data_IF_772773423129
#
_entry.id   IF_772773423129
#
_cell.length_a   1.000
_cell.length_b   1.000
_cell.length_c   1.000
_cell.angle_alpha   90.00
_cell.angle_beta   90.00
_cell.angle_gamma   90.00
#
_symmetry.space_group_name_H-M   'P 1'
#
loop_
_entity.id
_entity.type
_entity.pdbx_description
1 polymer ?
#
# COMPACT_ATOMS: atom_id res chain seq x y z
N UNK A 1 -8.41 -11.50 7.15
CA UNK A 1 -7.08 -11.51 6.69
C UNK A 1 -5.83 -11.22 6.98
N UNK A 2 -5.67 -10.12 7.06
CA UNK A 2 -4.38 -9.56 7.85
C UNK A 2 -3.76 -9.38 9.05
N UNK A 3 -4.85 -10.61 10.06
CA UNK A 3 -4.48 -11.86 11.34
C UNK A 3 -3.66 -12.61 11.11
N UNK A 4 -3.78 -13.59 10.42
CA UNK A 4 -3.28 -14.54 9.78
C UNK A 4 -1.80 -14.49 8.94
N UNK A 5 -1.57 -13.33 8.43
CA UNK A 5 -0.32 -13.22 7.36
C UNK A 5 0.78 -12.94 8.19
N UNK A 6 0.96 -12.13 9.53
CA UNK A 6 1.96 -11.85 10.28
C UNK A 6 2.08 -13.26 10.88
N UNK A 7 0.90 -14.10 11.00
CA UNK A 7 1.38 -15.50 11.97
C UNK A 7 2.38 -16.34 10.79
N UNK A 8 2.19 -16.41 9.61
CA UNK A 8 2.42 -17.19 8.18
C UNK A 8 3.95 -16.90 8.13
N UNK A 9 4.42 -15.87 8.57
CA UNK A 9 5.64 -14.96 8.49
C UNK A 9 6.16 -14.84 9.42
N UNK A 10 5.69 -15.43 10.91
CA UNK A 10 6.64 -15.52 12.35
C UNK A 10 7.37 -16.27 12.38
N UNK A 11 7.42 -17.34 11.53
CA UNK A 11 9.30 -17.61 11.14
C UNK A 11 10.75 -17.05 10.61
N UNK A 12 10.26 -16.09 10.04
CA UNK A 12 11.26 -15.16 9.61
C UNK A 12 12.30 -13.84 10.60
N UNK A 13 13.15 -14.16 10.61
CA UNK A 13 13.94 -13.35 11.42
C UNK A 13 13.21 -11.85 11.63
N UNK A 14 13.24 -11.25 12.94
CA UNK A 14 12.43 -9.72 12.78
C UNK A 14 14.15 -8.76 12.79
N UNK A 15 14.14 -8.45 11.73
CA UNK A 15 15.10 -7.47 11.26
C UNK A 15 14.63 -6.43 10.96
N UNK A 16 15.76 -5.36 11.21
CA UNK A 16 15.40 -4.40 9.82
C UNK A 16 15.67 -4.38 8.48
N UNK A 17 14.51 -4.04 7.76
CA UNK A 17 14.33 -4.26 6.46
C UNK A 17 13.60 -2.87 6.46
N UNK A 18 14.42 -2.67 5.54
CA UNK A 18 14.16 -0.81 5.18
C UNK A 18 14.98 0.00 4.62
N UNK A 19 14.50 1.15 3.74
CA UNK A 19 15.29 2.03 2.69
C UNK A 19 14.53 3.57 2.82
N UNK A 20 15.06 4.96 3.20
CA UNK A 20 16.81 4.75 3.10
C UNK A 20 16.85 4.72 4.55
N UNK A 21 15.96 4.34 5.72
CA UNK A 21 16.42 4.05 7.49
C UNK A 21 17.17 5.44 7.96
N UNK A 22 16.03 6.12 7.53
CA UNK A 22 16.36 7.80 8.25
C UNK A 22 15.61 7.60 9.90
N UNK A 23 16.54 8.41 10.52
CA UNK A 23 16.25 8.20 12.03
C UNK A 23 15.55 9.49 12.37
N UNK A 24 14.02 9.98 12.24
CA UNK A 24 12.66 10.99 12.53
C UNK A 24 12.48 10.56 14.23
N UNK A 25 13.11 12.02 14.92
CA UNK A 25 11.91 12.20 16.34
C UNK A 25 10.73 13.24 16.02
N UNK A 26 9.75 11.95 16.45
CA UNK A 26 8.18 12.81 16.26
C UNK A 26 8.02 12.96 17.96
N UNK A 27 7.58 14.10 18.68
CA UNK A 27 6.77 13.06 20.28
C UNK A 27 7.88 12.78 21.28
N UNK A 28 9.12 12.57 20.81
CA UNK A 28 9.76 12.56 21.86
C UNK A 28 10.09 11.07 21.59
N UNK A 29 9.74 10.26 20.66
CA UNK A 29 10.10 9.31 20.12
C UNK A 29 10.92 9.36 18.39
N UNK A 30 12.02 8.36 18.93
CA UNK A 30 13.17 7.65 17.70
C UNK A 30 12.50 6.96 17.01
N UNK A 31 12.36 6.91 15.83
CA UNK A 31 11.97 5.59 14.46
C UNK A 31 12.61 6.00 13.53
N UNK A 32 12.89 4.32 12.48
CA UNK A 32 13.67 4.64 11.31
C UNK A 32 12.33 4.91 10.12
N UNK A 33 12.02 5.77 9.73
CA UNK A 33 11.48 6.11 8.37
C UNK A 33 11.79 5.75 7.39
N UNK A 34 11.02 4.52 6.39
CA UNK A 34 11.70 4.29 5.42
C UNK A 34 10.54 4.55 4.58
N UNK A 35 10.79 4.41 3.12
CA UNK A 35 10.09 4.81 2.30
C UNK A 35 9.40 2.90 2.01
N UNK A 36 10.49 2.54 1.70
CA UNK A 36 9.92 0.62 1.82
C UNK A 36 10.68 -0.18 3.12
N UNK A 37 9.60 -0.66 3.83
CA UNK A 37 10.18 -1.73 4.85
C UNK A 37 9.50 -0.96 6.21
N UNK A 38 10.33 -1.90 7.18
CA UNK A 38 9.53 -1.49 8.59
C UNK A 38 11.03 -2.15 9.41
N UNK A 39 11.33 -0.91 10.14
CA UNK A 39 11.97 -1.23 11.40
C UNK A 39 11.55 -2.64 12.44
N UNK A 40 12.51 -3.45 13.10
CA UNK A 40 12.08 -4.21 13.90
C UNK A 40 11.52 -4.04 14.91
N UNK A 41 11.04 -2.99 15.81
CA UNK A 41 10.28 -2.50 16.70
C UNK A 41 9.09 -2.66 16.26
N UNK A 42 8.65 -2.18 15.23
CA UNK A 42 7.36 -2.00 14.12
C UNK A 42 7.32 -3.23 13.04
N UNK A 43 7.71 -4.40 13.56
CA UNK A 43 7.26 -5.63 12.95
C UNK A 43 8.28 -6.53 12.03
N UNK A 44 9.15 -5.07 11.23
CA UNK A 44 10.43 -5.56 11.03
C UNK A 44 9.99 -6.41 9.45
N UNK A 45 10.66 -7.40 8.53
CA UNK A 45 10.43 -7.79 7.48
C UNK A 45 9.40 -9.13 7.67
N UNK A 46 9.24 -10.10 8.58
CA UNK A 46 7.72 -10.15 8.59
C UNK A 46 6.55 -9.58 8.52
N UNK A 47 6.63 -8.33 8.84
CA UNK A 47 5.22 -7.59 8.83
C UNK A 47 5.34 -6.99 7.13
N UNK A 48 6.55 -6.61 6.23
CA UNK A 48 6.87 -5.80 5.57
C UNK A 48 6.25 -7.45 4.52
N UNK A 49 6.74 -8.29 4.44
CA UNK A 49 6.35 -9.01 3.70
C UNK A 49 5.19 -9.96 3.89
N UNK A 50 4.31 -9.24 5.01
CA UNK A 50 2.55 -9.87 5.27
C UNK A 50 2.10 -8.25 3.87
N UNK A 51 2.75 -7.12 4.65
CA UNK A 51 2.05 -6.42 4.16
C UNK A 51 1.87 -6.50 2.64
N UNK A 52 2.71 -6.78 1.45
CA UNK A 52 2.84 -6.72 0.56
C UNK A 52 2.05 -7.49 -0.46
N UNK A 53 1.99 -9.04 0.40
CA UNK A 53 1.31 -10.10 -0.35
C UNK A 53 -0.29 -9.88 -0.12
N UNK A 54 -0.89 -8.97 1.20
CA UNK A 54 -1.83 -8.36 1.13
C UNK A 54 -2.22 -7.50 -0.02
N UNK A 55 -1.06 -5.88 -0.51
CA UNK A 55 -1.36 -5.43 -1.35
C UNK A 55 -1.47 -5.90 -2.50
N UNK A 56 -0.50 -7.32 -2.94
CA UNK A 56 -0.93 -8.03 -3.91
C UNK A 56 -2.01 -8.16 -4.24
N UNK A 57 -2.09 -9.36 -3.37
CA UNK A 57 -3.70 -9.94 -3.94
C UNK A 57 -4.95 -9.03 -3.79
N UNK A 58 -4.78 -7.50 -2.90
CA UNK A 58 -5.69 -6.63 -3.30
C UNK A 58 -5.52 -6.28 -4.67
N UNK A 59 -4.79 -5.59 -5.06
CA UNK A 59 -4.58 -5.05 -6.43
C UNK A 59 -4.77 -6.48 -7.83
N UNK A 60 -4.25 -7.20 -7.67
CA UNK A 60 -4.89 -8.77 -8.57
C UNK A 60 -6.66 -8.44 -8.21
N UNK A 61 -7.01 -8.15 -7.47
CA UNK A 61 -8.94 -8.30 -7.41
C UNK A 61 -9.14 -6.81 -8.18
N UNK A 62 -8.61 -5.58 -7.88
CA UNK A 62 -8.91 -3.96 -7.69
C UNK A 62 -8.84 -4.44 -9.25
N UNK A 63 -7.73 -4.44 -9.84
CA UNK A 63 -7.38 -4.06 -11.28
C UNK A 63 -8.88 -4.64 -12.27
N UNK A 64 -9.19 -5.95 -12.38
CA UNK A 64 -9.97 -6.18 -13.46
C UNK A 64 -11.37 -5.62 -13.14
N UNK A 65 -11.85 -5.17 -11.92
CA UNK A 65 -12.44 -4.74 -11.24
C UNK A 65 -12.51 -3.06 -11.71
N UNK A 66 -11.59 -2.23 -11.63
CA UNK A 66 -11.30 -0.95 -12.19
C UNK A 66 -10.91 -0.89 -13.84
N UNK A 67 -10.36 -1.87 -14.24
CA UNK A 67 -10.61 -1.72 -15.48
C UNK A 67 -12.07 -1.85 -16.48
N UNK A 68 -12.68 -2.89 -15.90
CA UNK A 68 -14.03 -3.13 -16.37
C UNK A 68 -15.05 -2.50 -15.75
N UNK A 69 -15.11 -1.64 -14.37
CA UNK A 69 -16.68 -1.24 -14.19
C UNK A 69 -16.55 0.15 -13.92
N UNK A 70 -15.16 0.25 -13.53
CA UNK A 70 -15.00 1.93 -12.97
C UNK A 70 -14.54 2.35 -14.55
N UNK A 71 -13.79 2.04 -15.27
CA UNK A 71 -12.86 2.72 -16.20
C UNK A 71 -13.73 2.39 -18.02
N UNK A 72 -13.97 1.46 -17.55
CA UNK A 72 -14.27 0.36 -18.60
C UNK A 72 -13.33 0.44 -20.26
N UNK A 73 -12.29 0.19 -20.11
CA UNK A 73 -11.36 0.62 -20.68
C UNK A 73 -11.25 -1.06 -21.65
N UNK A 74 -11.47 -0.28 -23.14
CA UNK A 74 -11.15 -1.48 -24.15
C UNK A 74 -9.54 -1.84 -24.49
N UNK A 75 -8.62 -0.84 -23.92
CA UNK A 75 -7.38 -1.10 -24.55
C UNK A 75 -6.43 -2.12 -24.25
N UNK A 76 -5.38 -2.52 -24.98
CA UNK A 76 -4.97 -3.63 -24.75
C UNK A 76 -4.32 -4.22 -23.37
N UNK A 77 -4.65 -5.00 -22.64
CA UNK A 77 -4.95 -5.07 -21.40
C UNK A 77 -3.25 -5.46 -20.92
N UNK A 78 -2.33 -6.26 -21.58
CA UNK A 78 -1.10 -6.16 -21.23
C UNK A 78 -0.44 -5.17 -20.92
N UNK A 79 -0.67 -3.87 -21.94
CA UNK A 79 0.01 -2.39 -21.52
C UNK A 79 -0.37 -2.02 -20.57
N UNK A 80 -2.13 -2.11 -19.89
CA UNK A 80 -2.23 -1.29 -19.38
C UNK A 80 -1.94 -2.34 -17.69
N UNK A 81 -1.62 -3.55 -17.58
CA UNK A 81 -1.23 -4.15 -16.72
C UNK A 81 0.23 -3.99 -16.16
N UNK A 82 0.77 -3.48 -17.38
CA UNK A 82 2.14 -3.07 -17.09
C UNK A 82 2.55 -1.65 -16.43
N UNK A 83 1.13 -1.17 -17.25
CA UNK A 83 1.57 0.52 -16.48
C UNK A 83 1.00 0.46 -14.72
N UNK A 84 -0.19 -0.61 -15.03
CA UNK A 84 -0.48 -0.68 -13.49
C UNK A 84 0.17 -1.76 -12.33
N UNK A 85 1.26 -2.57 -12.65
CA UNK A 85 2.25 -2.57 -12.03
C UNK A 85 3.45 -1.64 -11.61
N UNK A 86 3.46 -0.68 -12.54
CA UNK A 86 4.33 0.36 -12.02
C UNK A 86 3.84 1.75 -11.08
N UNK A 87 2.65 1.75 -11.09
CA UNK A 87 1.99 2.43 -10.92
C UNK A 87 1.84 2.00 -9.28
N UNK A 88 1.27 0.45 -9.31
CA UNK A 88 1.62 -0.51 -7.87
C UNK A 88 2.92 0.03 -6.71
N UNK A 89 4.06 0.08 -7.46
CA UNK A 89 5.54 -0.17 -7.28
C UNK A 89 5.37 1.13 -6.59
N UNK A 90 4.78 2.54 -7.25
CA UNK A 90 4.81 4.05 -6.50
C UNK A 90 4.11 4.12 -5.72
N UNK A 91 2.81 3.82 -5.71
CA UNK A 91 1.46 3.55 -4.42
C UNK A 91 2.13 3.34 -3.14
N UNK A 92 2.72 1.99 -3.38
CA UNK A 92 3.26 1.59 -2.33
C UNK A 92 5.03 2.54 -1.56
N UNK A 93 5.89 2.76 -2.82
CA UNK A 93 6.32 3.61 -1.77
C UNK A 93 5.73 5.03 -1.44
N UNK A 94 4.21 5.22 -1.67
CA UNK A 94 4.36 6.40 -1.05
C UNK A 94 3.54 5.85 0.31
N UNK A 95 2.36 5.15 -0.21
CA UNK A 95 1.68 4.59 1.80
C UNK A 95 2.80 4.01 2.74
N UNK A 96 3.23 3.21 2.20
CA UNK A 96 4.35 2.26 2.84
C UNK A 96 4.97 3.64 3.89
N UNK A 97 5.76 4.77 2.96
CA UNK A 97 6.05 6.09 3.78
C UNK A 97 5.23 6.65 4.53
N UNK A 98 3.99 6.93 4.32
CA UNK A 98 3.05 7.66 4.84
C UNK A 98 2.73 6.60 6.60
N UNK A 99 2.38 4.67 6.22
CA UNK A 99 1.97 3.77 7.17
C UNK A 99 3.26 3.69 8.16
N UNK A 100 4.92 4.26 7.83
CA UNK A 100 6.06 4.23 8.81
C UNK A 100 5.80 5.65 9.92
N UNK A 101 5.44 6.69 9.35
CA UNK A 101 4.90 7.63 10.48
C UNK A 101 3.42 6.82 11.27
N UNK A 102 2.50 6.87 10.82
CA UNK A 102 1.33 6.57 11.31
C UNK A 102 1.79 5.03 12.06
N UNK A 103 2.42 4.15 12.13
CA UNK A 103 2.80 3.10 12.91
C UNK A 103 3.36 3.35 14.38
N UNK A 104 4.85 4.14 14.06
CA UNK A 104 5.77 5.13 14.90
C UNK A 104 4.71 5.94 16.23
N UNK A 105 3.82 7.21 15.41
CA UNK A 105 2.55 7.39 16.45
C UNK A 105 1.57 7.19 16.78
N UNK A 106 0.95 6.53 16.23
CA UNK A 106 -0.19 6.02 17.02
C UNK A 106 -0.30 4.74 17.66
N UNK A 107 1.28 3.88 17.80
CA UNK A 107 1.48 2.94 18.74
C UNK A 107 1.67 3.62 20.51
N UNK A 108 2.08 5.37 19.84
CA UNK A 108 2.10 5.87 21.33
C UNK A 108 0.44 6.72 22.11
N UNK A 109 -0.57 6.85 21.28
CA UNK A 109 -1.72 7.54 21.86
C UNK A 109 -2.96 6.68 21.34
N UNK A 110 -3.21 5.37 20.78
CA UNK A 110 -3.91 4.82 20.35
C UNK A 110 -4.05 3.35 20.82
N UNK A 111 -5.36 3.01 21.84
CA UNK A 111 -5.56 1.99 21.84
C UNK A 111 -5.14 0.62 20.71
N UNK A 112 -4.70 -0.89 20.79
CA UNK A 112 -4.25 -0.95 19.79
C UNK A 112 -5.63 -2.34 18.86
N UNK A 113 -6.74 -1.78 19.64
CA UNK A 113 -7.90 -2.04 18.20
C UNK A 113 -8.37 -0.93 17.38
N UNK A 114 -8.32 0.10 17.89
CA UNK A 114 -8.13 1.34 17.48
C UNK A 114 -7.39 1.52 16.13
N UNK A 115 -6.26 1.09 16.53
CA UNK A 115 -4.75 1.16 15.71
C UNK A 115 -4.64 0.30 14.54
N UNK A 116 -5.13 -0.89 14.62
CA UNK A 116 -5.59 -2.11 13.56
C UNK A 116 -6.68 -1.46 12.38
N UNK A 117 -7.54 -0.46 12.94
CA UNK A 117 -8.59 0.53 12.34
C UNK A 117 -8.20 1.50 11.75
N UNK A 118 -7.68 2.31 12.34
CA UNK A 118 -7.12 3.31 11.60
C UNK A 118 -5.95 2.87 10.24
N UNK A 119 -5.43 2.24 10.92
CA UNK A 119 -4.24 1.48 10.00
C UNK A 119 -4.82 0.83 8.33
N UNK A 120 -5.51 0.40 8.56
CA UNK A 120 -6.37 -0.79 7.42
C UNK A 120 -7.29 0.81 6.78
N UNK A 121 -8.07 1.60 7.32
CA UNK A 121 -8.78 3.05 7.02
C UNK A 121 -7.68 3.78 6.26
N UNK A 122 -6.44 4.05 7.02
CA UNK A 122 -5.39 5.32 6.10
C UNK A 122 -4.68 4.49 4.83
N UNK A 123 -4.32 3.14 5.07
CA UNK A 123 -3.69 2.38 4.22
C UNK A 123 -4.92 1.96 2.88
N UNK A 124 -6.08 2.10 3.11
CA UNK A 124 -7.00 1.54 2.32
C UNK A 124 -7.51 3.39 1.57
N UNK A 125 -7.91 4.20 2.34
CA UNK A 125 -7.96 5.73 2.10
C UNK A 125 -7.02 6.13 1.40
N UNK A 126 -5.66 6.08 1.56
CA UNK A 126 -4.54 6.87 0.31
C UNK A 126 -4.20 6.28 -0.57
N UNK A 127 -4.20 4.92 -0.37
CA UNK A 127 -4.20 4.18 -1.68
C UNK A 127 -5.22 4.22 -2.56
N UNK A 128 -6.41 4.25 -2.07
CA UNK A 128 -7.83 4.51 -2.85
C UNK A 128 -7.60 5.80 -3.65
N UNK A 129 -7.37 7.21 -3.30
CA UNK A 129 -6.68 8.41 -3.53
C UNK A 129 -5.73 8.04 -4.55
N UNK A 130 -4.68 8.00 -4.26
CA UNK A 130 -3.45 7.73 -5.00
C UNK A 130 -3.85 6.91 -6.43
N UNK A 131 -4.27 5.87 -6.17
CA UNK A 131 -4.86 4.68 -6.91
C UNK A 131 -6.02 5.54 -8.63
N UNK A 132 -7.07 6.28 -7.69
CA UNK A 132 -7.98 6.88 -8.48
C UNK A 132 -7.28 7.83 -9.29
N UNK A 133 -6.49 8.92 -9.15
CA UNK A 133 -5.34 9.81 -10.24
C UNK A 133 -4.72 8.97 -11.13
N UNK A 134 -3.72 7.93 -10.66
CA UNK A 134 -3.04 6.88 -11.26
C UNK A 134 -3.72 6.52 -12.40
N UNK A 135 -4.85 6.09 -11.93
CA UNK A 135 -5.71 5.22 -12.98
C UNK A 135 -6.55 5.86 -13.84
N UNK A 136 -6.64 7.11 -14.02
CA UNK A 136 -7.26 8.24 -14.35
C UNK A 136 -6.44 8.37 -15.71
N UNK A 137 -5.35 8.20 -15.50
CA UNK A 137 -4.31 8.35 -16.07
C UNK A 137 -3.59 7.44 -17.05
N UNK A 138 -3.85 6.33 -16.49
CA UNK A 138 -3.48 4.84 -17.26
C UNK A 138 -4.81 4.35 -18.28
N UNK A 139 -6.18 4.81 -17.58
CA UNK A 139 -7.67 4.44 -18.47
C UNK A 139 -8.31 5.58 -18.25
N UNK A 140 -8.12 6.61 -19.67
CA UNK A 140 -8.02 7.63 -20.04
C UNK A 140 -9.86 7.97 -20.61
N UNK A 141 -10.56 8.59 -19.89
CA UNK A 141 -11.84 8.43 -19.84
C UNK A 141 -12.23 8.47 -21.85
N UNK A 142 -11.49 9.07 -22.83
CA UNK A 142 -11.77 9.70 -23.94
C UNK A 142 -11.84 8.29 -24.78
N UNK A 143 -11.21 6.89 -23.99
CA UNK A 143 -11.45 5.92 -25.40
C UNK A 143 -12.83 5.20 -25.06
N UNK A 144 -13.53 5.30 -23.52
CA UNK A 144 -15.08 4.85 -23.37
C UNK A 144 -15.74 5.31 -24.11
N UNK A 145 -15.71 6.82 -24.38
CA UNK A 145 -16.54 7.89 -25.33
C UNK A 145 -16.60 7.20 -26.94
N UNK A 146 -15.33 7.21 -27.44
CA UNK A 146 -14.85 6.66 -28.86
C UNK A 146 -15.66 5.36 -29.09
N UNK A 147 -15.79 4.64 -27.94
CA UNK A 147 -16.44 3.72 -28.23
C UNK A 147 -17.54 3.19 -28.72
N UNK A 148 -18.65 4.38 -28.09
CA UNK A 148 -19.83 4.60 -27.53
C UNK A 148 -20.82 5.72 -28.79
N UNK A 149 -19.78 6.16 -29.46
CA UNK A 149 -20.27 6.61 -30.93
C UNK A 149 -19.68 5.56 -32.12
#
# INVERSE_FOLDING_TARGET
>A
MLLFLPLAFAGLPNIDFGFPGIDITLFGETFKWNIIGYDAAHGGLPYFCAYMIAMLVGECINFPIQRSFVFRSKGKIWYQAFWYLIAFCIVTCIVNSINCIWVAVAGMFVPGWLYNIGTTVLNGGVSMVVFFFVNKIIFPEGEAKKAEA
#
